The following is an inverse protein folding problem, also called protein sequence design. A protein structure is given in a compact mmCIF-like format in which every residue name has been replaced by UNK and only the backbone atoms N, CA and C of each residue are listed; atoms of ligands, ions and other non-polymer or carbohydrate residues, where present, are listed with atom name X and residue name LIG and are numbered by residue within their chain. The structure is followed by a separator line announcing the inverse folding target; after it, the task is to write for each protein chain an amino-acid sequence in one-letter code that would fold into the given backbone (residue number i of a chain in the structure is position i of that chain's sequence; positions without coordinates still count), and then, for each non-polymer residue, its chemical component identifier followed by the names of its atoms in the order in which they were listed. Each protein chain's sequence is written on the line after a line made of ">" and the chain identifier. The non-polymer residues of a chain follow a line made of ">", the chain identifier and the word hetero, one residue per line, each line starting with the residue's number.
data_IF_760237995438
#
_entry.id   IF_760237995438
#
_cell.length_a   1.000
_cell.length_b   1.000
_cell.length_c   1.000
_cell.angle_alpha   90.00
_cell.angle_beta   90.00
_cell.angle_gamma   90.00
#
_symmetry.space_group_name_H-M   'P 1'
#
loop_
_entity.id
_entity.type
_entity.pdbx_description
1 polymer ?
#
# COMPACT_ATOMS: atom_id res chain seq x y z
N UNK A 1 5.20 -4.89 -12.46
CA UNK A 1 4.55 -4.35 -14.04
C UNK A 1 3.42 -4.24 -13.42
N UNK A 2 2.78 -2.76 -12.80
CA UNK A 2 1.25 -2.72 -12.80
C UNK A 2 1.05 -1.62 -14.00
N UNK A 3 -0.21 -1.89 -13.89
CA UNK A 3 -0.85 -1.04 -15.01
C UNK A 3 -1.21 0.13 -14.55
N UNK A 4 -0.33 0.77 -13.56
CA UNK A 4 0.24 2.13 -13.19
C UNK A 4 -0.09 3.71 -14.05
N UNK A 5 0.17 3.37 -14.79
CA UNK A 5 0.49 3.98 -15.99
C UNK A 5 -0.97 4.14 -17.03
N UNK A 6 -2.12 3.19 -17.11
CA UNK A 6 -2.72 3.38 -17.49
C UNK A 6 -3.82 4.01 -16.85
N UNK A 7 -4.69 4.83 -18.15
CA UNK A 7 -5.99 5.41 -18.05
C UNK A 7 -7.17 5.04 -16.85
N UNK A 8 -7.47 5.91 -16.22
CA UNK A 8 -8.58 5.13 -15.19
C UNK A 8 -9.81 3.82 -15.89
N UNK A 9 -10.27 3.82 -16.67
CA UNK A 9 -11.07 3.09 -17.90
C UNK A 9 -10.26 1.79 -18.23
N UNK A 10 -8.63 1.73 -18.43
CA UNK A 10 -8.49 0.57 -18.74
C UNK A 10 -7.44 -0.01 -18.21
N UNK A 11 -7.13 0.36 -16.60
CA UNK A 11 -6.27 -0.04 -15.73
C UNK A 11 -6.49 -1.53 -15.19
N UNK A 12 -7.91 -1.30 -14.54
CA UNK A 12 -8.04 -3.16 -14.52
C UNK A 12 -8.28 -3.96 -15.57
N UNK A 13 -8.93 -3.73 -17.14
CA UNK A 13 -9.19 -4.92 -17.68
C UNK A 13 -7.11 -4.67 -18.14
N UNK A 14 -6.16 -4.33 -18.39
CA UNK A 14 -4.53 -4.45 -18.73
C UNK A 14 -4.41 -5.41 -17.55
N UNK A 15 -4.53 -4.81 -16.02
CA UNK A 15 -4.30 -5.76 -15.01
C UNK A 15 -4.91 -7.08 -15.24
N UNK A 16 -6.35 -7.28 -15.12
CA UNK A 16 -6.27 -8.20 -15.15
C UNK A 16 -6.42 -9.50 -16.87
N UNK A 17 -5.61 -8.55 -17.65
CA UNK A 17 -5.10 -9.29 -19.09
C UNK A 17 -3.45 -9.47 -18.75
N UNK A 18 -2.54 -9.24 -17.54
CA UNK A 18 -1.57 -9.48 -16.86
C UNK A 18 -1.77 -10.38 -16.26
N UNK A 19 -2.72 -10.60 -15.57
CA UNK A 19 -3.05 -11.44 -14.60
C UNK A 19 -3.48 -12.91 -15.50
N UNK A 20 -3.96 -13.06 -15.82
CA UNK A 20 -4.61 -13.75 -17.00
C UNK A 20 -3.17 -14.56 -17.99
N UNK A 21 -2.19 -13.76 -18.62
CA UNK A 21 -1.12 -14.19 -18.94
C UNK A 21 -0.05 -14.90 -18.31
N UNK A 22 0.35 -14.32 -16.66
CA UNK A 22 0.82 -14.93 -15.90
C UNK A 22 0.64 -16.15 -15.48
N UNK A 23 -0.93 -16.18 -15.34
CA UNK A 23 -1.52 -17.34 -14.88
C UNK A 23 -1.78 -18.45 -16.13
N UNK A 24 -1.65 -18.63 -17.00
CA UNK A 24 -1.36 -18.92 -18.42
C UNK A 24 -0.05 -19.25 -18.61
N UNK A 25 0.99 -19.17 -18.83
CA UNK A 25 2.46 -19.19 -18.90
C UNK A 25 3.08 -19.68 -18.36
N UNK A 26 2.70 -19.62 -16.84
CA UNK A 26 3.36 -20.32 -15.89
C UNK A 26 2.67 -21.88 -14.76
N UNK A 27 1.60 -21.88 -15.50
CA UNK A 27 0.45 -23.10 -15.12
C UNK A 27 1.14 -24.05 -15.16
N UNK A 28 2.27 -24.56 -16.44
CA UNK A 28 2.77 -25.81 -16.42
C UNK A 28 3.84 -26.01 -15.50
N UNK A 29 4.10 -24.96 -14.43
CA UNK A 29 5.24 -24.63 -13.49
C UNK A 29 4.61 -24.48 -11.85
N UNK A 30 3.72 -24.89 -11.91
CA UNK A 30 2.87 -24.59 -10.42
C UNK A 30 2.94 -25.50 -9.28
N UNK A 31 4.10 -26.63 -10.04
CA UNK A 31 4.22 -27.72 -8.54
C UNK A 31 5.72 -26.60 -7.77
N UNK A 32 6.43 -25.83 -8.29
CA UNK A 32 7.05 -24.84 -8.11
C UNK A 32 7.07 -23.33 -8.00
N UNK A 33 6.07 -22.71 -8.79
CA UNK A 33 6.42 -21.53 -8.88
C UNK A 33 4.53 -20.75 -8.75
N UNK A 34 4.68 -20.01 -7.61
CA UNK A 34 3.33 -19.47 -7.77
C UNK A 34 3.52 -18.29 -8.14
N UNK A 35 2.99 -17.62 -9.31
CA UNK A 35 2.28 -16.34 -9.66
C UNK A 35 1.69 -15.84 -8.43
N UNK A 36 2.03 -14.55 -8.53
CA UNK A 36 1.62 -13.22 -7.94
C UNK A 36 0.54 -12.38 -8.74
N UNK A 37 -0.62 -12.41 -8.36
CA UNK A 37 -1.89 -11.78 -8.84
C UNK A 37 -1.63 -10.10 -8.60
N UNK A 38 -2.08 -9.11 -9.54
CA UNK A 38 -1.55 -8.15 -9.52
C UNK A 38 -2.80 -6.93 -9.23
N UNK A 39 -3.19 -6.52 -8.02
CA UNK A 39 -4.93 -5.68 -7.94
C UNK A 39 -4.88 -4.62 -7.83
N UNK A 40 -5.29 -3.75 -8.51
CA UNK A 40 -5.44 -2.13 -8.55
C UNK A 40 -6.19 -2.23 -6.98
N UNK A 41 -5.87 -0.61 -6.65
CA UNK A 41 -6.39 -0.71 -5.36
C UNK A 41 -6.67 0.86 -5.62
N UNK A 42 -7.05 1.43 -6.60
CA UNK A 42 -7.34 2.76 -6.70
C UNK A 42 -9.09 3.10 -6.06
N UNK A 43 -9.66 2.16 -6.20
CA UNK A 43 -10.93 2.10 -5.38
C UNK A 43 -10.94 0.29 -4.78
N UNK A 44 -12.03 0.73 -3.77
CA UNK A 44 -11.87 -0.84 -3.13
C UNK A 44 -12.67 -1.86 -3.79
N UNK A 45 -14.24 -1.31 -4.56
CA UNK A 45 -14.52 -2.15 -5.67
C UNK A 45 -13.69 -2.64 -6.43
N UNK A 46 -12.74 -2.06 -7.26
CA UNK A 46 -11.98 -2.51 -8.42
C UNK A 46 -11.03 -3.55 -8.27
N UNK A 47 -10.91 -3.22 -6.66
CA UNK A 47 -9.94 -4.28 -5.66
C UNK A 47 -10.51 -5.72 -5.68
N UNK A 48 -11.83 -5.55 -4.97
CA UNK A 48 -12.63 -6.66 -4.36
C UNK A 48 -12.72 -7.18 -5.51
N UNK A 49 -12.99 -6.70 -6.97
CA UNK A 49 -13.49 -7.58 -8.22
C UNK A 49 -12.01 -8.48 -8.72
N UNK A 50 -11.28 -7.63 -8.72
CA UNK A 50 -9.79 -8.45 -9.54
C UNK A 50 -9.62 -9.24 -8.73
N UNK A 51 -9.37 -9.18 -7.03
CA UNK A 51 -8.75 -10.15 -6.24
C UNK A 51 -9.77 -11.22 -6.30
N UNK A 52 -11.29 -11.22 -6.20
CA UNK A 52 -12.29 -12.20 -6.29
C UNK A 52 -11.76 -12.57 -7.80
N UNK A 53 -11.88 -12.65 -8.84
CA UNK A 53 -10.93 -13.19 -10.45
C UNK A 53 -10.27 -13.84 -9.81
N UNK A 54 -9.03 -12.94 -9.56
CA UNK A 54 -7.79 -13.86 -9.89
C UNK A 54 -7.81 -15.20 -8.61
N UNK A 55 -8.56 -15.31 -7.83
CA UNK A 55 -8.35 -16.46 -6.60
C UNK A 55 -9.52 -17.14 -7.28
N UNK A 56 -10.71 -16.80 -7.86
CA UNK A 56 -11.75 -18.15 -8.18
C UNK A 56 -11.85 -18.28 -9.44
N UNK A 57 -10.76 -17.79 -10.70
CA UNK A 57 -11.25 -17.77 -12.12
C UNK A 57 -9.70 -18.09 -12.13
N UNK A 58 -8.97 -17.59 -11.83
CA UNK A 58 -7.30 -17.76 -11.87
C UNK A 58 -6.36 -18.96 -10.95
N UNK A 59 -7.33 -19.33 -10.05
CA UNK A 59 -6.82 -20.26 -8.65
C UNK A 59 -5.64 -19.65 -8.09
N UNK A 60 -5.23 -18.60 -8.60
CA UNK A 60 -4.02 -17.70 -7.90
C UNK A 60 -4.24 -17.57 -6.20
N UNK A 61 -3.09 -17.91 -5.34
CA UNK A 61 -3.09 -18.30 -3.92
C UNK A 61 -2.27 -17.05 -3.28
N UNK A 62 -1.59 -15.80 -3.98
CA UNK A 62 -1.04 -14.63 -3.41
C UNK A 62 -1.60 -13.65 -4.18
N UNK A 63 -1.52 -12.31 -3.64
CA UNK A 63 -1.73 -11.16 -4.16
C UNK A 63 -0.92 -10.01 -4.05
N UNK A 64 -0.86 -9.55 -5.08
CA UNK A 64 0.31 -8.54 -4.76
C UNK A 64 -0.36 -6.64 -5.09
N UNK A 65 -0.90 -6.60 -3.90
CA UNK A 65 -1.65 -4.73 -3.98
C UNK A 65 -0.02 -3.43 -4.24
N UNK A 66 -0.38 -2.62 -4.88
CA UNK A 66 -0.08 -1.44 -4.45
C UNK A 66 0.32 -1.09 -2.84
N UNK A 67 1.44 -0.46 -2.50
CA UNK A 67 1.76 -0.11 -0.60
C UNK A 67 1.27 1.29 -0.56
N UNK A 68 1.00 1.86 -1.63
CA UNK A 68 0.61 3.45 -2.02
C UNK A 68 -0.16 4.22 -3.13
N UNK A 69 -1.18 4.94 -2.84
CA UNK A 69 -1.03 5.56 -4.29
C UNK A 69 -1.40 6.69 -4.39
N UNK A 70 -0.73 7.44 -4.98
CA UNK A 70 -1.03 9.19 -5.33
C UNK A 70 -2.41 9.70 -5.44
N UNK A 71 -3.03 10.36 -4.57
CA UNK A 71 -4.73 11.24 -4.86
C UNK A 71 -3.66 12.78 -4.77
N UNK A 72 -4.60 13.58 -5.62
CA UNK A 72 -4.58 14.62 -5.81
C UNK A 72 -5.10 15.55 -4.48
N UNK A 73 -4.43 16.56 -4.00
CA UNK A 73 -4.59 17.60 -3.04
C UNK A 73 -5.95 18.10 -3.59
N UNK A 74 -6.81 17.70 -3.51
CA UNK A 74 -8.13 18.91 -3.77
C UNK A 74 -8.30 19.97 -4.28
N UNK A 75 -7.83 20.58 -3.18
CA UNK A 75 -7.47 22.39 -3.27
C UNK A 75 -7.07 22.95 -4.18
N UNK A 76 -5.76 21.90 -4.52
CA UNK A 76 -5.08 22.66 -5.14
C UNK A 76 -5.34 21.96 -7.04
N UNK A 77 -5.77 20.80 -6.54
CA UNK A 77 -6.67 19.83 -8.28
C UNK A 77 -7.23 20.89 -8.99
N UNK A 78 -8.18 21.79 -7.86
CA UNK A 78 -9.53 22.30 -8.50
C UNK A 78 -8.73 24.03 -9.30
N UNK A 79 -7.85 24.16 -8.71
CA UNK A 79 -7.06 25.57 -8.96
C UNK A 79 -6.25 25.24 -10.53
N UNK A 80 -5.28 24.40 -10.50
CA UNK A 80 -4.60 23.72 -11.40
C UNK A 80 -4.78 22.04 -11.51
N UNK A 81 -5.77 21.75 -12.28
CA UNK A 81 -6.59 20.63 -12.70
C UNK A 81 -5.06 20.05 -13.53
N UNK A 82 -4.86 19.05 -13.23
CA UNK A 82 -3.41 18.07 -13.71
C UNK A 82 -3.69 17.82 -15.38
N UNK A 83 -4.19 17.86 -16.12
CA UNK A 83 -4.83 17.74 -17.64
C UNK A 83 -4.11 19.15 -18.25
N UNK A 84 -4.37 20.35 -17.45
CA UNK A 84 -3.86 21.51 -17.85
C UNK A 84 -2.76 22.01 -17.49
N UNK A 85 -2.20 21.75 -15.97
CA UNK A 85 -0.98 21.86 -15.37
C UNK A 85 -0.65 20.62 -14.83
N UNK A 86 0.62 20.00 -15.70
CA UNK A 86 0.99 18.63 -15.26
C UNK A 86 1.99 19.11 -14.56
N UNK A 87 2.68 19.91 -14.43
CA UNK A 87 4.04 20.49 -13.67
C UNK A 87 3.58 20.79 -12.81
N UNK A 88 2.76 21.38 -12.21
CA UNK A 88 1.85 21.08 -10.92
C UNK A 88 1.66 19.98 -10.54
N UNK A 89 0.77 19.53 -11.28
CA UNK A 89 0.07 18.07 -10.58
C UNK A 89 0.86 16.59 -10.19
N UNK A 90 2.06 16.94 -10.69
CA UNK A 90 2.96 15.80 -10.22
C UNK A 90 3.75 16.09 -9.12
N UNK A 91 3.53 17.64 -8.91
CA UNK A 91 3.74 17.95 -6.82
C UNK A 91 2.55 17.81 -5.84
N UNK A 92 1.33 17.48 -6.45
CA UNK A 92 0.53 18.34 -5.71
C UNK A 92 -0.39 17.20 -5.11
N UNK A 93 0.30 16.00 -4.76
CA UNK A 93 -0.48 15.05 -4.36
C UNK A 93 0.14 14.48 -3.16
N UNK A 94 -0.72 13.78 -2.10
CA UNK A 94 -0.76 12.77 -1.14
C UNK A 94 -0.43 11.80 -1.22
N UNK A 95 -0.27 10.85 -0.52
CA UNK A 95 0.32 9.28 -0.61
C UNK A 95 -1.03 8.75 0.50
N UNK A 96 -2.20 7.86 -0.37
CA UNK A 96 -3.03 6.99 0.36
C UNK A 96 -2.97 5.84 0.20
N UNK A 97 -2.64 5.18 1.64
CA UNK A 97 -1.76 3.90 2.46
C UNK A 97 -2.82 2.97 2.34
N UNK A 98 -4.28 2.91 1.93
CA UNK A 98 -5.30 2.21 2.13
C UNK A 98 -5.96 1.83 3.49
N UNK A 99 -5.55 2.52 4.84
CA UNK A 99 -5.67 2.71 5.89
C UNK A 99 -5.80 3.93 6.83
N UNK A 100 -5.26 4.21 7.74
CA UNK A 100 -5.55 5.91 7.86
C UNK A 100 -5.55 6.86 6.74
N UNK A 101 -6.33 7.59 7.34
CA UNK A 101 -6.86 8.78 6.46
C UNK A 101 -6.96 8.69 4.54
N UNK A 102 -7.66 7.22 4.39
CA UNK A 102 -7.63 6.85 2.85
C UNK A 102 -8.83 7.83 2.49
N UNK A 103 -8.67 8.22 1.30
CA UNK A 103 -10.08 8.49 0.61
C UNK A 103 -11.44 7.92 0.31
N UNK A 104 -10.92 6.22 0.55
CA UNK A 104 -11.94 5.50 -0.17
C UNK A 104 -11.61 4.42 1.59
N UNK A 105 -13.19 3.84 1.86
CA UNK A 105 -13.38 2.62 2.96
C UNK A 105 -12.58 1.43 1.97
N UNK A 106 -11.68 1.16 2.74
CA UNK A 106 -10.68 0.00 2.31
C UNK A 106 -11.45 -1.18 2.91
N UNK A 107 -11.98 -1.17 4.11
CA UNK A 107 -12.30 -2.20 5.03
C UNK A 107 -13.75 -3.70 4.44
N UNK A 108 -14.29 -2.99 3.56
CA UNK A 108 -14.87 -4.44 2.73
C UNK A 108 -13.72 -5.24 1.76
N UNK A 109 -12.55 -4.25 1.49
CA UNK A 109 -11.41 -5.25 0.74
C UNK A 109 -10.53 -6.23 1.42
N UNK A 110 -10.53 -5.83 2.64
CA UNK A 110 -9.48 -6.49 3.49
C UNK A 110 -10.15 -7.18 4.53
N UNK A 111 -11.41 -7.50 4.13
CA UNK A 111 -12.78 -8.45 4.69
C UNK A 111 -12.60 -9.87 3.76
N UNK A 112 -12.64 -9.10 2.25
CA UNK A 112 -12.63 -10.08 1.38
C UNK A 112 -11.00 -11.13 0.92
N UNK A 113 -10.13 -9.83 1.44
CA UNK A 113 -8.74 -10.64 1.43
C UNK A 113 -8.74 -11.89 2.37
N UNK A 114 -9.41 -11.59 3.68
CA UNK A 114 -9.88 -12.24 4.90
C UNK A 114 -10.15 -13.69 4.25
N UNK A 115 -11.36 -13.62 3.87
CA UNK A 115 -12.70 -14.42 3.35
C UNK A 115 -11.75 -15.59 2.14
N UNK A 116 -11.35 -14.76 1.62
CA UNK A 116 -10.40 -15.49 0.34
C UNK A 116 -9.26 -16.48 0.87
N UNK A 117 -8.96 -16.19 2.18
CA UNK A 117 -7.91 -16.90 2.72
C UNK A 117 -6.19 -16.72 2.12
N UNK A 118 -6.22 -15.28 1.00
CA UNK A 118 -4.99 -14.73 0.58
C UNK A 118 -4.19 -14.02 1.53
N UNK A 119 -3.07 -14.37 1.50
CA UNK A 119 -1.92 -13.19 1.70
C UNK A 119 -1.78 -12.51 0.32
N UNK A 120 -2.00 -11.03 1.20
CA UNK A 120 -1.10 -9.72 0.40
C UNK A 120 0.29 -8.99 0.75
N UNK A 121 0.90 -8.96 -0.74
CA UNK A 121 2.01 -8.38 -0.69
C UNK A 121 2.16 -7.33 -1.32
N UNK A 122 2.79 -6.35 -0.75
CA UNK A 122 3.27 -4.94 -1.36
C UNK A 122 4.91 -4.71 -1.55
N UNK A 123 4.91 -4.42 -2.81
CA UNK A 123 6.50 -3.76 -3.34
C UNK A 123 6.25 -2.54 -3.89
N UNK A 124 6.19 -1.56 -2.65
CA UNK A 124 6.21 -0.55 -3.01
C UNK A 124 7.65 0.48 -2.06
N UNK A 125 8.42 1.35 -3.06
CA UNK A 125 9.21 2.27 -2.53
C UNK A 125 8.82 4.09 -2.51
N UNK A 126 9.48 4.38 -1.47
CA UNK A 126 9.53 5.83 -1.34
C UNK A 126 10.23 6.91 -2.64
N UNK A 127 10.57 5.82 -3.26
CA UNK A 127 11.26 6.43 -4.48
C UNK A 127 10.51 8.05 -5.09
N UNK A 128 10.98 9.29 -5.51
CA UNK A 128 9.96 10.21 -5.37
C UNK A 128 9.34 10.68 -4.72
N UNK A 129 9.50 10.51 -3.43
CA UNK A 129 8.64 11.22 -2.12
C UNK A 129 10.22 12.36 -1.71
N UNK A 130 9.87 13.68 -1.25
CA UNK A 130 10.11 14.32 -0.55
C UNK A 130 11.59 14.03 0.23
N UNK A 131 12.83 14.35 -0.36
CA UNK A 131 13.85 13.98 0.53
C UNK A 131 14.56 12.59 -0.16
N UNK A 132 13.85 11.93 -1.42
CA UNK A 132 14.52 10.58 -1.78
C UNK A 132 14.16 11.02 -3.90
N UNK A 133 14.06 12.21 -4.14
CA UNK A 133 13.69 12.98 -5.48
C UNK A 133 15.28 13.65 -5.57
N UNK A 134 16.22 12.98 -5.35
CA UNK A 134 17.65 13.50 -6.08
C UNK A 134 18.17 13.26 -7.17
N UNK A 135 17.64 14.45 -8.64
CA UNK A 135 18.08 14.28 -9.54
C UNK A 135 19.56 13.45 -10.54
N UNK A 136 20.36 13.84 -9.57
CA UNK A 136 21.76 13.66 -10.03
C UNK A 136 22.30 12.13 -9.06
N UNK A 137 21.66 11.69 -8.32
CA UNK A 137 22.01 10.45 -7.83
C UNK A 137 20.90 9.33 -7.81
N UNK A 138 20.59 8.56 -8.12
CA UNK A 138 20.11 7.51 -8.02
C UNK A 138 20.34 6.64 -6.26
N UNK A 139 21.49 6.07 -6.27
CA UNK A 139 21.61 5.80 -5.07
C UNK A 139 20.78 6.03 -3.93
N UNK A 140 20.86 7.44 -3.82
CA UNK A 140 20.45 8.60 -2.19
C UNK A 140 18.84 8.07 -2.66
N UNK A 141 17.96 7.96 -3.75
CA UNK A 141 16.84 7.51 -3.64
C UNK A 141 16.59 6.09 -3.33
N UNK A 142 17.40 5.37 -3.90
CA UNK A 142 16.97 3.81 -4.05
C UNK A 142 17.32 3.39 -2.15
N UNK A 143 18.53 3.56 -1.88
CA UNK A 143 18.83 2.56 -0.64
C UNK A 143 17.68 3.31 0.69
N UNK A 144 17.00 2.04 1.36
CA UNK A 144 16.06 2.11 1.96
C UNK A 144 14.89 2.54 1.27
N UNK A 145 14.40 2.52 0.82
CA UNK A 145 13.32 3.54 0.12
C UNK A 145 12.03 2.02 -0.14
N UNK A 146 12.19 0.68 -0.14
CA UNK A 146 11.24 -0.22 0.10
C UNK A 146 11.42 -0.25 1.62
N UNK A 147 12.20 -0.16 2.52
CA UNK A 147 12.03 -0.34 4.04
C UNK A 147 10.80 1.35 4.73
N UNK A 148 10.83 2.65 3.88
CA UNK A 148 10.39 3.63 3.88
C UNK A 148 8.80 3.37 3.75
N UNK A 149 8.67 2.98 2.50
CA UNK A 149 7.64 2.31 1.82
C UNK A 149 6.44 1.81 2.85
N UNK A 150 7.11 0.20 3.33
CA UNK A 150 6.80 -0.77 4.23
C UNK A 150 6.51 0.19 5.52
N UNK A 151 7.13 0.76 6.05
CA UNK A 151 6.80 1.49 7.05
C UNK A 151 5.88 2.20 6.99
N UNK A 152 5.42 3.59 6.26
CA UNK A 152 4.26 4.07 5.83
C UNK A 152 3.10 3.43 5.81
N UNK A 153 3.51 2.15 5.20
CA UNK A 153 1.76 1.31 5.02
C UNK A 153 1.58 0.91 6.22
N UNK A 154 2.91 0.01 6.77
CA UNK A 154 2.22 -1.11 8.00
C UNK A 154 1.75 0.03 8.70
N UNK A 155 2.23 1.63 9.50
CA UNK A 155 1.63 2.59 10.45
C UNK A 155 0.19 3.01 10.14
N UNK A 156 0.02 3.26 8.80
CA UNK A 156 -0.90 3.55 8.21
C UNK A 156 -2.55 2.24 8.38
N UNK A 157 -1.55 1.13 8.37
CA UNK A 157 -3.24 0.08 9.01
C UNK A 157 -3.19 -0.25 10.13
N UNK A 158 -1.90 0.29 10.85
CA UNK A 158 -2.27 -0.06 12.62
C UNK A 158 -2.59 0.85 13.67
N UNK A 159 -2.22 2.28 12.76
CA UNK A 159 -3.21 3.31 13.68
C UNK A 159 -4.72 3.51 12.89
N UNK A 160 -4.95 3.32 11.57
CA UNK A 160 -6.08 3.13 10.84
C UNK A 160 -6.76 2.04 11.87
N UNK A 161 -6.35 1.12 12.30
CA UNK A 161 -7.37 0.33 13.21
C UNK A 161 -7.91 -1.13 12.38
N UNK A 162 -7.30 -1.33 10.82
CA UNK A 162 -7.48 -2.23 9.80
C UNK A 162 -6.78 -3.76 10.87
N UNK A 163 -5.55 -3.40 11.06
CA UNK A 163 -5.07 -4.88 11.98
C UNK A 163 -5.76 -5.10 13.02
N UNK A 164 -6.83 -4.15 13.84
CA UNK A 164 -7.44 -4.25 14.75
C UNK A 164 -8.85 -5.15 14.65
N UNK A 165 -9.34 -4.76 13.33
CA UNK A 165 -10.67 -5.10 12.65
C UNK A 165 -10.76 -6.27 11.87
N UNK A 166 -9.46 -6.47 11.32
CA UNK A 166 -8.90 -8.24 10.70
C UNK A 166 -7.65 -8.47 11.14
N UNK A 167 -7.82 -9.52 12.30
CA UNK A 167 -6.41 -9.87 12.62
C UNK A 167 -6.20 -10.94 12.25
N UNK A 168 -6.99 -11.50 11.14
CA UNK A 168 -6.69 -12.46 10.22
C UNK A 168 -6.15 -12.18 9.41
N UNK A 169 -6.00 -10.68 8.72
CA UNK A 169 -5.36 -10.06 7.44
C UNK A 169 -3.78 -10.79 7.99
N UNK A 170 -3.16 -11.60 6.40
CA UNK A 170 -2.00 -11.44 6.24
C UNK A 170 -1.14 -10.40 5.30
N UNK A 171 -0.37 -9.90 5.37
CA UNK A 171 0.88 -8.67 4.75
C UNK A 171 2.23 -9.09 4.90
N UNK A 172 2.54 -9.27 3.54
CA UNK A 172 3.87 -9.02 3.44
C UNK A 172 4.67 -7.86 2.56
N UNK A 173 5.71 -7.23 3.10
CA UNK A 173 6.30 -5.93 2.35
C UNK A 173 7.52 -6.58 2.08
N UNK A 174 7.67 -6.59 0.66
CA UNK A 174 8.40 -7.13 0.09
C UNK A 174 10.03 -6.04 -0.39
N UNK A 175 11.12 -6.88 -0.02
CA UNK A 175 12.72 -6.03 -0.51
C UNK A 175 12.97 -5.11 0.34
N UNK A 176 12.08 -4.57 1.46
CA UNK A 176 12.43 -3.36 2.15
C UNK A 176 13.65 -4.14 3.50
N UNK A 177 13.72 -5.47 3.15
CA UNK A 177 14.58 -6.04 4.17
C UNK A 177 13.59 -6.17 5.81
N UNK A 178 14.34 -6.35 6.79
CA UNK A 178 13.72 -6.92 8.03
C UNK A 178 13.59 -6.22 9.26
N UNK A 179 14.45 -5.22 9.08
CA UNK A 179 15.12 -4.69 10.48
C UNK A 179 14.42 -3.12 10.95
N UNK A 180 13.63 -2.51 9.63
CA UNK A 180 12.80 -1.60 10.00
C UNK A 180 11.59 -1.82 10.54
N UNK A 181 11.42 -3.28 10.38
CA UNK A 181 9.79 -3.79 11.16
C UNK A 181 9.98 -3.72 12.93
N UNK A 182 11.28 -4.29 13.07
CA UNK A 182 11.74 -4.20 14.77
C UNK A 182 11.17 -2.78 15.10
N UNK A 183 12.20 -2.03 14.25
CA UNK A 183 12.34 -0.16 14.81
C UNK A 183 10.30 -0.04 14.79
N UNK A 184 9.84 0.02 14.22
CA UNK A 184 8.58 0.36 14.09
C UNK A 184 7.64 -0.23 15.16
N UNK A 185 7.63 -1.54 15.26
CA UNK A 185 7.19 -2.06 16.83
C UNK A 185 7.72 -1.67 18.14
N UNK A 186 9.45 -1.49 18.43
CA UNK A 186 9.62 -0.55 18.93
C UNK A 186 8.88 0.36 19.37
N UNK A 187 9.13 1.63 18.38
CA UNK A 187 8.61 2.60 18.29
C UNK A 187 6.89 2.66 19.04
N UNK A 188 6.09 1.95 18.30
CA UNK A 188 4.77 2.13 18.76
C UNK A 188 4.92 1.62 19.90
N UNK A 189 5.37 0.51 20.75
CA UNK A 189 5.07 0.40 22.59
C UNK A 189 5.83 1.33 22.96
N UNK A 190 7.07 2.08 22.76
CA UNK A 190 7.28 3.29 23.54
C UNK A 190 6.45 4.17 23.34
N UNK A 191 5.99 4.56 22.26
CA UNK A 191 5.08 5.96 22.19
C UNK A 191 4.03 5.48 23.01
N UNK A 192 3.26 4.33 22.75
CA UNK A 192 1.97 3.68 23.41
C UNK A 192 2.39 4.14 25.38
N UNK A 193 3.56 3.76 25.74
CA UNK A 193 3.60 3.33 26.69
C UNK A 193 4.31 5.24 27.90
N UNK A 194 4.58 5.95 26.56
CA UNK A 194 5.08 7.19 27.01
C UNK A 194 4.20 8.44 26.80
N UNK A 195 3.41 8.26 25.86
CA UNK A 195 2.75 9.22 25.41
C UNK A 195 1.41 8.78 24.70
N UNK A 196 0.35 7.84 25.74
CA UNK A 196 -0.97 7.71 25.95
C UNK A 196 -1.12 9.08 27.00
N UNK A 197 -2.37 8.57 27.10
CA UNK A 197 -3.14 9.78 27.84
C UNK A 197 -2.65 9.68 29.59
N UNK A 198 -2.42 8.01 29.54
CA UNK A 198 -2.12 7.73 31.34
C UNK A 198 -0.54 7.83 30.89
N UNK A 199 0.11 8.01 30.21
CA UNK A 199 1.47 7.87 30.18
C UNK A 199 2.00 9.66 30.13
N UNK A 200 1.50 10.56 29.96
CA UNK A 200 1.68 11.66 29.88
C UNK A 200 1.41 11.96 30.72
N UNK A 201 0.79 11.38 32.33
CA UNK A 201 0.37 12.14 33.66
C UNK A 201 1.94 12.15 34.23
N UNK A 202 2.95 11.19 34.18
CA UNK A 202 3.88 11.14 34.28
C UNK A 202 4.49 12.35 34.02
N UNK A 203 4.50 13.50 33.20
CA UNK A 203 4.79 14.46 33.01
C UNK A 203 4.05 15.95 33.28
N UNK A 204 2.68 15.55 34.21
CA UNK A 204 1.39 16.54 34.80
C UNK A 204 2.64 17.29 36.16
N UNK A 205 2.49 18.64 35.48
CA UNK A 205 3.14 19.69 36.60
C UNK A 205 2.36 19.90 38.13
N UNK A 206 1.08 19.66 37.49
CA UNK A 206 0.18 19.86 38.77
C UNK A 206 0.04 18.70 39.82
N UNK A 207 0.76 17.23 39.54
CA UNK A 207 0.96 16.18 40.24
C UNK A 207 1.93 15.83 41.06
N UNK A 208 2.98 17.39 40.64
CA UNK A 208 4.26 17.35 41.62
C UNK A 208 4.47 18.19 42.79
#
# INVERSE_FOLDING_TARGET
>A
LAAAGASKENRQLLQRAINHYHADIYRKYSDRLTVVAGIPMTTPQEAIEELEFAVKTLGLKVANIPGGVRRPIKAIADKYPADQFPEIGKYASYIDFFGLDSEYDYDPFWAKAVELGVPLTTHYGSQGWTGRSSISNYMNNHIGHFADGSQAFAKALFFGGVTKRFPQLRVGMLEGGADWGAHVYIHLVDRFSKRSLEGLQNYNPDLA
#
